data_IF_893522598009
#
_entry.id   IF_893522598009
#
_cell.length_a   1.000
_cell.length_b   1.000
_cell.length_c   1.000
_cell.angle_alpha   90.00
_cell.angle_beta   90.00
_cell.angle_gamma   90.00
#
_symmetry.space_group_name_H-M   'P 1'
#
loop_
_entity.id
_entity.type
_entity.pdbx_description
1 polymer ?
#
# COMPACT_ATOMS: atom_id res chain seq x y z
N UNK A 1 -2.43 -18.47 13.37
CA UNK A 1 -3.60 -17.82 12.77
C UNK A 1 -3.06 -17.21 11.57
N UNK A 2 -3.59 -17.10 10.88
CA UNK A 2 -3.87 -16.22 9.33
C UNK A 2 -3.34 -14.64 9.40
N UNK A 3 -2.28 -14.73 9.04
CA UNK A 3 -2.05 -12.83 9.04
C UNK A 3 -1.91 -12.26 7.30
N UNK A 4 -2.12 -11.34 7.52
CA UNK A 4 -1.93 -10.92 6.33
C UNK A 4 -0.67 -9.97 6.04
N UNK A 5 0.09 -10.17 4.33
CA UNK A 5 0.87 -10.09 4.36
C UNK A 5 1.32 -10.41 2.69
N UNK A 6 1.34 -9.36 1.74
CA UNK A 6 1.66 -9.11 0.26
C UNK A 6 2.09 -8.06 0.54
N UNK A 7 3.50 -8.32 0.09
CA UNK A 7 4.94 -7.38 -0.62
C UNK A 7 5.14 -7.38 -1.97
N UNK A 8 5.05 -6.33 -2.61
CA UNK A 8 5.36 -5.96 -4.39
C UNK A 8 6.72 -5.24 -4.33
N UNK A 9 7.34 -5.94 -5.16
CA UNK A 9 8.39 -5.49 -5.27
C UNK A 9 9.11 -5.16 -7.36
N UNK A 10 9.48 -4.04 -7.62
CA UNK A 10 9.79 -4.09 -8.69
C UNK A 10 11.23 -5.06 -9.07
N UNK A 11 11.29 -5.98 -10.07
CA UNK A 11 12.72 -6.23 -10.58
C UNK A 11 13.21 -5.15 -11.63
N UNK A 12 13.97 -4.67 -11.93
CA UNK A 12 15.08 -3.46 -12.98
C UNK A 12 16.08 -3.84 -12.91
N UNK A 13 16.38 -3.85 -13.63
CA UNK A 13 17.81 -3.85 -14.52
C UNK A 13 18.95 -2.62 -13.69
N UNK A 14 18.13 -1.55 -13.55
CA UNK A 14 18.96 -0.45 -13.45
C UNK A 14 19.33 -0.42 -11.85
N UNK A 15 18.79 -1.63 -11.02
CA UNK A 15 19.42 -1.70 -9.56
C UNK A 15 20.14 -3.02 -9.65
N UNK A 16 20.43 -3.36 -11.26
CA UNK A 16 21.28 -4.79 -10.64
C UNK A 16 20.49 -5.79 -10.91
N UNK A 17 19.29 -5.66 -10.74
CA UNK A 17 18.48 -7.39 -10.77
C UNK A 17 17.91 -7.46 -12.32
N UNK A 18 17.74 -9.22 -12.32
CA UNK A 18 17.69 -9.39 -13.82
C UNK A 18 16.11 -10.15 -13.40
N UNK A 19 15.48 -10.57 -14.67
CA UNK A 19 14.13 -11.35 -14.40
C UNK A 19 14.42 -12.55 -14.14
N UNK A 20 15.27 -12.90 -15.21
CA UNK A 20 16.04 -14.13 -14.76
C UNK A 20 16.64 -15.11 -13.95
N UNK A 21 17.22 -13.93 -13.21
CA UNK A 21 17.88 -14.79 -11.83
C UNK A 21 16.54 -14.79 -11.08
N UNK A 22 15.85 -13.29 -11.09
CA UNK A 22 14.42 -14.20 -9.86
C UNK A 22 13.44 -14.93 -10.30
N UNK A 23 13.48 -15.70 -11.48
CA UNK A 23 12.93 -16.77 -11.77
C UNK A 23 13.95 -17.92 -11.48
N UNK A 24 15.16 -17.97 -11.84
CA UNK A 24 15.71 -19.31 -11.00
C UNK A 24 15.61 -19.28 -9.33
N UNK A 25 16.20 -18.21 -8.91
CA UNK A 25 15.70 -18.14 -7.41
C UNK A 25 14.88 -18.76 -6.94
N UNK A 26 13.44 -18.47 -7.37
CA UNK A 26 12.17 -18.48 -6.38
C UNK A 26 11.53 -19.93 -7.16
N UNK A 27 12.00 -20.32 -8.16
CA UNK A 27 12.14 -21.69 -8.96
C UNK A 27 13.02 -23.10 -8.24
N UNK A 28 14.27 -22.61 -7.73
CA UNK A 28 14.77 -23.40 -7.29
C UNK A 28 15.68 -24.03 -8.71
N UNK A 29 15.95 -23.20 -9.79
CA UNK A 29 16.59 -24.15 -11.35
C UNK A 29 17.67 -23.28 -11.24
N UNK A 30 18.73 -23.79 -12.69
CA UNK A 30 19.10 -23.57 -13.16
C UNK A 30 19.15 -22.63 -14.55
N UNK A 31 19.14 -21.40 -14.62
CA UNK A 31 18.70 -21.03 -16.11
C UNK A 31 20.14 -19.80 -16.30
N UNK A 32 20.25 -20.22 -17.72
CA UNK A 32 21.08 -19.37 -18.68
C UNK A 32 20.65 -17.41 -18.75
N UNK A 33 20.95 -16.71 -18.54
CA UNK A 33 20.20 -15.52 -19.35
C UNK A 33 21.26 -15.22 -20.40
N UNK A 34 20.67 -15.42 -21.88
CA UNK A 34 21.13 -14.91 -22.83
C UNK A 34 21.06 -13.28 -22.90
N UNK A 35 20.92 -12.54 -22.38
CA UNK A 35 20.61 -10.82 -22.31
C UNK A 35 22.14 -10.67 -22.00
N UNK A 36 22.91 -11.18 -21.30
CA UNK A 36 24.28 -10.64 -20.12
C UNK A 36 25.39 -12.27 -20.27
N UNK A 37 24.46 -13.35 -20.78
CA UNK A 37 25.46 -15.13 -20.39
C UNK A 37 25.64 -15.47 -19.37
N UNK A 38 24.76 -14.70 -18.56
CA UNK A 38 25.20 -15.40 -16.79
C UNK A 38 24.07 -16.35 -16.46
N UNK A 39 24.60 -17.72 -15.57
CA UNK A 39 24.19 -18.56 -15.25
C UNK A 39 23.62 -18.11 -14.31
N UNK A 40 22.49 -18.42 -13.56
CA UNK A 40 21.74 -18.12 -12.48
C UNK A 40 21.44 -20.06 -11.96
N UNK A 41 22.73 -19.99 -10.95
CA UNK A 41 21.97 -21.86 -10.47
C UNK A 41 21.66 -21.83 -8.75
N UNK A 42 20.28 -21.48 -8.34
CA UNK A 42 19.75 -22.09 -7.69
C UNK A 42 19.83 -23.61 -6.93
N UNK A 43 19.84 -24.38 -8.09
CA UNK A 43 19.37 -25.42 -7.44
C UNK A 43 19.53 -26.18 -6.14
N UNK A 44 20.73 -25.93 -5.56
CA UNK A 44 21.19 -26.20 -4.00
C UNK A 44 20.21 -25.22 -2.91
N UNK A 45 19.24 -24.65 -3.45
CA UNK A 45 18.47 -23.71 -2.59
C UNK A 45 17.42 -25.09 -2.24
N UNK A 46 16.82 -24.94 -0.77
CA UNK A 46 15.82 -26.35 -0.20
C UNK A 46 14.83 -24.94 0.28
N UNK A 47 13.72 -26.04 0.49
CA UNK A 47 11.76 -25.59 0.96
C UNK A 47 11.57 -25.21 -0.55
N UNK A 48 11.41 -25.46 -1.49
CA UNK A 48 10.88 -25.33 -2.61
C UNK A 48 8.90 -26.45 -2.56
N UNK A 49 8.53 -26.27 -2.55
CA UNK A 49 7.00 -27.00 -2.34
C UNK A 49 6.39 -26.92 -3.70
N UNK A 50 6.49 -26.06 -4.27
CA UNK A 50 5.61 -25.88 -5.42
C UNK A 50 6.38 -25.17 -6.37
N UNK A 51 5.99 -24.96 -7.49
CA UNK A 51 5.95 -24.24 -8.80
C UNK A 51 5.25 -24.55 -10.22
N UNK A 52 4.65 -23.39 -10.83
CA UNK A 52 3.95 -23.66 -12.05
C UNK A 52 4.11 -22.21 -12.51
N UNK A 53 4.35 -21.96 -14.13
CA UNK A 53 3.91 -21.35 -14.87
C UNK A 53 2.40 -20.89 -15.30
N UNK A 54 1.80 -19.67 -15.30
CA UNK A 54 0.28 -19.72 -15.59
C UNK A 54 0.90 -18.52 -16.77
N UNK A 55 0.27 -19.04 -17.83
CA UNK A 55 0.20 -18.13 -19.26
C UNK A 55 -1.44 -17.52 -19.52
N UNK A 56 -1.88 -16.28 -20.27
CA UNK A 56 -2.91 -16.20 -20.98
C UNK A 56 -3.12 -17.30 -22.29
N UNK A 57 -4.21 -17.19 -22.48
CA UNK A 57 -4.77 -18.65 -23.59
C UNK A 57 -3.95 -18.33 -24.80
N UNK A 58 -3.41 -16.41 -24.94
CA UNK A 58 -3.18 -16.11 -26.41
C UNK A 58 -1.89 -16.44 -26.31
N UNK A 59 -0.83 -16.26 -25.34
CA UNK A 59 0.69 -16.36 -25.18
C UNK A 59 1.26 -17.92 -25.44
N UNK A 60 2.44 -16.96 -25.96
CA UNK A 60 2.85 -18.05 -26.52
C UNK A 60 3.14 -19.92 -25.69
N UNK A 61 2.87 -20.74 -26.03
CA UNK A 61 2.91 -22.16 -25.72
C UNK A 61 4.37 -22.39 -24.82
N UNK A 62 5.11 -22.26 -25.47
CA UNK A 62 7.03 -22.40 -25.12
C UNK A 62 7.04 -21.48 -23.93
N UNK A 63 6.59 -20.40 -23.62
CA UNK A 63 6.55 -19.62 -22.30
C UNK A 63 6.07 -20.39 -21.01
N UNK A 64 5.58 -21.36 -20.96
CA UNK A 64 5.75 -22.36 -20.25
C UNK A 64 7.05 -23.20 -19.87
N UNK A 65 7.82 -22.86 -20.44
CA UNK A 65 9.66 -23.22 -19.76
C UNK A 65 9.40 -21.83 -19.51
N UNK A 66 9.58 -21.32 -17.84
CA UNK A 66 10.22 -20.12 -17.20
C UNK A 66 11.20 -19.69 -17.80
N UNK A 67 12.28 -20.73 -18.50
CA UNK A 67 13.70 -19.81 -19.65
C UNK A 67 13.52 -19.09 -20.36
N UNK A 68 12.52 -19.63 -21.22
CA UNK A 68 11.93 -19.10 -22.38
C UNK A 68 11.47 -17.91 -22.07
N UNK A 69 10.43 -17.69 -21.20
CA UNK A 69 9.44 -16.46 -21.11
C UNK A 69 10.12 -15.69 -20.11
N UNK A 70 11.17 -15.75 -19.33
CA UNK A 70 12.50 -14.80 -18.93
C UNK A 70 12.95 -14.52 -19.55
N UNK A 71 13.65 -14.87 -20.71
CA UNK A 71 14.90 -14.53 -22.20
C UNK A 71 13.97 -13.93 -22.69
N UNK A 72 12.92 -13.89 -22.99
CA UNK A 72 12.03 -13.39 -23.71
C UNK A 72 11.42 -11.89 -23.37
N UNK A 73 10.95 -11.53 -22.46
CA UNK A 73 10.96 -10.49 -21.42
C UNK A 73 12.60 -9.90 -21.28
N UNK A 74 13.57 -10.15 -21.20
CA UNK A 74 14.90 -9.91 -20.84
C UNK A 74 15.27 -9.43 -22.42
N UNK A 75 14.84 -9.71 -23.88
CA UNK A 75 15.64 -9.32 -24.79
C UNK A 75 14.39 -8.48 -25.43
N UNK A 76 13.32 -7.90 -25.03
CA UNK A 76 12.31 -7.20 -25.57
C UNK A 76 12.38 -6.13 -24.73
N UNK A 77 12.82 -5.99 -23.22
CA UNK A 77 13.74 -4.60 -22.52
C UNK A 77 14.64 -4.17 -22.47
N UNK A 78 14.87 -3.04 -24.10
CA UNK A 78 16.11 -2.81 -24.26
C UNK A 78 17.04 -2.16 -23.85
N UNK A 79 16.38 -1.39 -22.41
CA UNK A 79 16.81 0.27 -22.16
C UNK A 79 17.63 -0.67 -20.77
N UNK A 80 18.29 0.59 -20.38
CA UNK A 80 19.04 0.13 -18.97
C UNK A 80 18.64 0.07 -17.95
N UNK A 81 17.51 0.89 -17.50
CA UNK A 81 16.76 0.98 -16.50
C UNK A 81 15.41 0.34 -16.44
N UNK A 82 15.52 -0.45 -18.08
CA UNK A 82 13.95 -1.17 -18.10
C UNK A 82 13.69 -1.75 -16.56
N UNK A 83 12.21 -1.91 -16.31
CA UNK A 83 11.15 -2.59 -14.83
C UNK A 83 11.28 -3.86 -15.95
N UNK A 84 11.70 -5.35 -15.82
CA UNK A 84 11.34 -6.31 -16.35
C UNK A 84 10.50 -7.11 -15.77
N UNK A 85 10.28 -7.18 -14.62
CA UNK A 85 8.78 -7.49 -13.79
C UNK A 85 9.02 -7.04 -12.58
N UNK A 86 7.00 -7.51 -12.38
CA UNK A 86 6.89 -7.54 -10.85
C UNK A 86 7.10 -8.97 -9.77
N UNK A 87 6.85 -8.50 -8.36
CA UNK A 87 7.49 -9.64 -7.67
C UNK A 87 6.01 -9.74 -6.48
N UNK A 88 5.61 -10.22 -6.50
CA UNK A 88 4.59 -10.40 -5.10
C UNK A 88 5.01 -11.25 -4.21
N UNK A 89 5.18 -11.23 -3.21
CA UNK A 89 5.50 -12.13 -1.84
C UNK A 89 4.46 -12.34 -0.78
N UNK A 90 3.41 -12.93 -0.83
CA UNK A 90 2.13 -13.25 -0.24
C UNK A 90 2.51 -13.90 0.87
N UNK A 91 2.02 -14.26 1.97
CA UNK A 91 2.02 -15.20 3.11
C UNK A 91 1.00 -16.11 3.19
N UNK A 92 1.21 -17.05 3.32
CA UNK A 92 0.45 -18.34 3.09
C UNK A 92 -0.40 -18.74 4.56
N UNK A 93 -1.81 -18.94 4.67
CA UNK A 93 -1.88 -19.09 6.26
C UNK A 93 -1.50 -20.49 6.40
N UNK A 94 -1.04 -20.87 7.56
CA UNK A 94 -0.62 -21.99 8.26
C UNK A 94 -2.12 -22.97 8.62
N UNK A 95 -3.25 -22.23 8.45
CA UNK A 95 -4.25 -23.16 8.49
C UNK A 95 -4.33 -23.90 7.43
N UNK A 96 -3.71 -23.77 6.45
CA UNK A 96 -4.12 -24.33 5.08
C UNK A 96 -2.86 -25.84 4.87
N UNK A 97 -3.46 -26.55 4.01
CA UNK A 97 -2.49 -27.44 3.91
C UNK A 97 -1.51 -27.09 2.21
N UNK A 98 -0.20 -27.54 2.28
CA UNK A 98 0.73 -27.34 0.79
C UNK A 98 -0.61 -27.62 -0.26
N UNK A 99 -1.36 -28.59 -0.36
CA UNK A 99 -2.45 -28.30 -1.52
C UNK A 99 -3.24 -27.85 -1.98
N UNK A 100 -4.11 -27.27 -0.68
CA UNK A 100 -4.93 -26.20 -0.63
C UNK A 100 -4.34 -24.06 -0.66
N UNK A 101 -2.29 -24.59 -0.27
CA UNK A 101 -2.27 -23.37 -0.84
C UNK A 101 -1.70 -23.08 -2.36
N UNK A 102 -1.79 -24.26 -3.20
CA UNK A 102 -1.53 -24.29 -4.86
C UNK A 102 -2.85 -23.74 -5.16
N UNK A 103 -3.93 -24.31 -4.48
CA UNK A 103 -5.48 -24.41 -5.47
C UNK A 103 -5.67 -22.69 -5.10
N UNK A 104 -5.78 -22.30 -4.17
CA UNK A 104 -5.65 -20.75 -3.31
C UNK A 104 -4.83 -19.70 -4.50
N UNK A 105 -3.31 -20.18 -4.70
CA UNK A 105 -2.61 -19.34 -5.60
C UNK A 105 -3.07 -19.58 -6.87
N UNK A 106 -3.54 -20.73 -7.32
CA UNK A 106 -4.00 -21.31 -8.97
C UNK A 106 -5.18 -20.02 -9.25
N UNK A 107 -6.16 -20.12 -7.92
CA UNK A 107 -7.33 -18.86 -8.50
C UNK A 107 -6.94 -17.67 -8.22
N UNK A 108 -6.22 -17.49 -7.29
CA UNK A 108 -5.72 -15.71 -6.70
C UNK A 108 -4.87 -15.36 -7.98
N UNK A 109 -4.01 -16.04 -8.82
CA UNK A 109 -3.30 -15.83 -10.05
C UNK A 109 -4.16 -15.63 -11.19
N UNK A 110 -5.07 -16.70 -11.23
CA UNK A 110 -5.47 -16.26 -12.28
C UNK A 110 -6.60 -15.50 -12.68
N UNK A 111 -7.22 -15.47 -12.16
CA UNK A 111 -8.34 -14.45 -11.00
C UNK A 111 -7.90 -12.82 -11.50
N UNK A 112 -6.45 -12.70 -10.53
CA UNK A 112 -5.77 -11.53 -10.74
C UNK A 112 -5.05 -10.77 -11.65
N UNK A 113 -4.59 -11.68 -12.10
CA UNK A 113 -3.21 -11.44 -13.04
C UNK A 113 -3.63 -12.37 -14.63
N UNK A 114 -3.70 -13.88 -14.97
CA UNK A 114 -3.31 -14.05 -16.16
C UNK A 114 -5.02 -13.39 -16.79
N UNK A 115 -6.09 -13.08 -16.21
CA UNK A 115 -7.19 -12.76 -16.46
C UNK A 115 -7.01 -11.27 -17.19
N UNK A 116 -6.42 -10.56 -16.84
CA UNK A 116 -5.80 -9.18 -17.21
C UNK A 116 -4.81 -9.31 -18.11
N UNK A 117 -4.01 -10.61 -18.47
CA UNK A 117 -3.06 -10.49 -19.80
C UNK A 117 -1.63 -10.97 -19.10
N UNK A 118 -1.35 -10.76 -18.04
CA UNK A 118 -0.18 -11.24 -17.19
C UNK A 118 0.33 -12.79 -17.78
N UNK A 119 1.53 -12.82 -17.91
CA UNK A 119 2.01 -14.07 -17.54
C UNK A 119 2.98 -13.75 -16.12
N UNK A 120 2.50 -15.00 -15.34
CA UNK A 120 3.05 -15.53 -13.80
C UNK A 120 3.62 -16.70 -13.83
N UNK A 121 4.94 -16.30 -13.09
CA UNK A 121 5.59 -17.81 -12.46
C UNK A 121 5.54 -17.47 -11.00
N UNK A 122 5.34 -18.79 -10.95
CA UNK A 122 5.17 -18.95 -9.30
C UNK A 122 5.50 -19.67 -8.41
N UNK A 123 5.88 -19.86 -7.32
CA UNK A 123 7.00 -20.89 -6.31
C UNK A 123 6.20 -20.44 -4.89
N UNK A 124 5.88 -21.92 -4.39
CA UNK A 124 5.97 -21.89 -2.70
C UNK A 124 7.24 -22.39 -2.47
N UNK A 125 7.67 -21.61 -0.71
CA UNK A 125 8.73 -21.82 0.04
C UNK A 125 7.87 -21.93 1.31
N UNK A 126 8.71 -22.94 1.86
CA UNK A 126 8.44 -23.09 3.36
C UNK A 126 9.74 -23.38 3.86
N UNK A 127 10.02 -22.39 4.47
CA UNK A 127 11.84 -21.99 4.84
C UNK A 127 11.74 -23.16 5.85
N UNK A 128 12.65 -24.30 5.66
CA UNK A 128 12.91 -24.88 7.09
C UNK A 128 13.78 -25.35 7.78
N UNK A 129 14.44 -25.71 8.94
CA UNK A 129 14.00 -24.21 10.15
C UNK A 129 14.89 -23.30 10.45
N UNK A 130 14.41 -22.19 10.97
CA UNK A 130 13.78 -22.49 12.32
C UNK A 130 12.91 -22.15 12.29
N UNK A 131 11.94 -21.38 11.47
CA UNK A 131 10.49 -20.79 11.28
C UNK A 131 9.75 -21.17 10.31
N UNK A 132 8.56 -22.20 10.17
CA UNK A 132 7.21 -22.48 9.69
C UNK A 132 7.02 -20.67 9.08
N UNK A 133 7.06 -20.85 8.09
CA UNK A 133 6.75 -18.97 7.18
C UNK A 133 6.36 -19.96 5.74
N UNK A 134 5.36 -20.32 5.41
CA UNK A 134 5.64 -20.54 4.38
C UNK A 134 4.46 -19.03 3.41
N UNK A 135 5.04 -18.95 2.02
CA UNK A 135 4.97 -17.90 1.43
C UNK A 135 5.10 -18.38 0.15
N UNK A 136 4.71 -17.24 -1.03
CA UNK A 136 4.41 -17.63 -2.35
C UNK A 136 5.39 -16.14 -3.03
N UNK A 137 6.53 -16.31 -3.93
CA UNK A 137 6.80 -15.65 -4.77
C UNK A 137 6.35 -15.54 -6.19
N UNK A 138 5.55 -14.61 -6.70
CA UNK A 138 5.03 -14.46 -7.54
C UNK A 138 5.85 -13.67 -8.57
N UNK A 139 5.80 -14.15 -9.93
CA UNK A 139 6.70 -13.27 -10.69
C UNK A 139 6.01 -12.63 -12.18
N UNK A 140 5.57 -11.35 -12.16
CA UNK A 140 4.73 -11.32 -12.84
C UNK A 140 5.46 -10.18 -14.29
N UNK A 141 4.81 -10.25 -15.41
CA UNK A 141 5.10 -9.70 -16.73
C UNK A 141 4.81 -8.27 -16.37
N UNK A 142 5.40 -7.45 -17.25
CA UNK A 142 4.86 -5.75 -17.01
C UNK A 142 4.83 -5.38 -18.35
N UNK A 143 4.28 -5.89 -18.99
CA UNK A 143 4.56 -5.45 -20.77
C UNK A 143 2.97 -6.00 -21.47
N UNK A 144 1.98 -5.78 -21.55
CA UNK A 144 0.67 -6.55 -21.87
C UNK A 144 1.49 -7.16 -22.99
N UNK A 145 0.76 -8.15 -23.42
CA UNK A 145 0.47 -8.84 -24.73
C UNK A 145 -0.54 -8.69 -25.73
N UNK A 146 -0.48 -8.27 -27.09
CA UNK A 146 -2.32 -8.40 -27.96
C UNK A 146 -2.58 -10.15 -27.48
N UNK A 147 -3.78 -9.86 -29.00
CA UNK A 147 -4.04 -11.34 -28.55
C UNK A 147 -3.82 -12.25 -29.66
N UNK A 148 -2.46 -11.73 -30.49
CA UNK A 148 -1.66 -12.94 -30.77
C UNK A 148 -0.25 -13.48 -30.31
N UNK A 149 -0.25 -12.44 -28.92
CA UNK A 149 0.70 -13.03 -27.72
C UNK A 149 2.28 -12.20 -28.05
N UNK A 150 1.73 -11.27 -29.11
CA UNK A 150 3.21 -10.60 -28.85
C UNK A 150 2.98 -9.50 -28.43
N UNK A 151 4.74 -9.12 -26.94
CA UNK A 151 4.15 -7.46 -26.42
C UNK A 151 3.98 -6.24 -27.35
N UNK A 152 2.80 -5.72 -26.74
CA UNK A 152 2.67 -4.21 -26.36
C UNK A 152 4.09 -3.50 -26.18
N UNK A 153 3.63 -1.99 -26.73
CA UNK A 153 4.44 -0.93 -26.09
C UNK A 153 4.35 -0.34 -24.50
N UNK A 154 5.32 -0.30 -23.71
CA UNK A 154 4.42 -0.17 -22.93
C UNK A 154 5.00 2.00 -22.56
N UNK A 155 5.42 2.40 -23.73
CA UNK A 155 5.74 3.61 -24.00
C UNK A 155 5.95 4.20 -25.74
N UNK A 156 4.80 4.60 -26.05
CA UNK A 156 4.67 4.76 -27.52
C UNK A 156 5.78 6.59 -27.66
N UNK A 157 5.98 6.67 -28.71
CA UNK A 157 6.70 7.94 -28.72
C UNK A 157 5.82 8.69 -29.30
N UNK A 158 5.42 9.80 -28.89
CA UNK A 158 4.90 11.28 -29.11
C UNK A 158 5.39 12.52 -29.87
N UNK A 159 4.83 12.63 -30.46
CA UNK A 159 5.52 14.09 -30.99
C UNK A 159 5.12 15.14 -30.72
N UNK A 160 5.11 16.45 -30.69
CA UNK A 160 4.37 17.91 -30.28
C UNK A 160 4.45 18.31 -31.42
N UNK A 161 3.28 18.57 -32.00
CA UNK A 161 2.94 18.90 -33.42
C UNK A 161 2.07 20.48 -33.05
N UNK A 162 2.39 21.39 -33.76
CA UNK A 162 1.38 21.90 -33.68
C UNK A 162 0.52 22.87 -34.61
N UNK A 163 -0.43 23.23 -34.33
CA UNK A 163 -1.64 24.08 -35.47
C UNK A 163 -2.54 25.34 -34.82
N UNK A 164 -2.36 25.94 -35.08
CA UNK A 164 -3.24 27.52 -35.21
C UNK A 164 -2.69 28.01 -33.65
N UNK A 165 -1.48 28.01 -33.25
CA UNK A 165 -1.33 28.17 -32.18
C UNK A 165 -1.42 27.33 -30.49
N UNK A 166 -1.48 25.94 -31.17
CA UNK A 166 -1.91 24.67 -30.27
C UNK A 166 -1.20 24.12 -30.61
N UNK A 167 -0.51 23.56 -28.80
CA UNK A 167 0.49 22.72 -28.93
C UNK A 167 -0.17 21.11 -28.81
N UNK A 168 -0.58 19.69 -29.94
CA UNK A 168 -0.63 18.52 -29.04
C UNK A 168 0.00 17.37 -29.54
N UNK A 169 0.69 16.21 -28.75
CA UNK A 169 0.90 15.08 -28.42
C UNK A 169 0.17 14.54 -29.58
N UNK A 170 0.98 13.66 -30.55
CA UNK A 170 0.37 12.53 -31.56
C UNK A 170 1.58 11.61 -32.01
N UNK A 171 1.16 10.41 -31.83
CA UNK A 171 2.04 8.87 -31.90
C UNK A 171 2.09 8.92 -33.95
N UNK A 172 2.93 8.13 -34.09
CA UNK A 172 3.87 8.37 -35.27
C UNK A 172 2.76 8.14 -36.55
N UNK A 173 1.54 7.16 -36.01
CA UNK A 173 0.15 6.12 -36.71
C UNK A 173 -0.80 7.93 -36.68
N UNK A 174 -1.28 8.35 -35.43
CA UNK A 174 -2.01 9.11 -35.74
C UNK A 174 -1.67 10.46 -36.23
N UNK A 175 -0.37 11.11 -36.72
CA UNK A 175 0.33 12.40 -37.40
C UNK A 175 -0.49 11.95 -38.92
N UNK A 176 0.11 10.83 -39.18
CA UNK A 176 -0.25 11.01 -40.50
C UNK A 176 -1.84 11.17 -40.62
N UNK A 177 -2.95 11.10 -39.76
CA UNK A 177 -4.02 11.78 -39.76
C UNK A 177 -4.24 12.79 -39.79
N UNK A 178 -3.57 13.38 -38.74
CA UNK A 178 -3.22 15.07 -38.12
C UNK A 178 -2.22 15.79 -38.93
N UNK A 179 -1.60 15.36 -39.56
CA UNK A 179 -1.14 16.18 -40.92
C UNK A 179 -2.11 16.53 -42.41
N UNK A 180 -2.84 15.68 -42.56
CA UNK A 180 -3.84 16.13 -43.38
C UNK A 180 -4.99 17.46 -43.23
N UNK A 181 -5.05 17.30 -41.31
CA UNK A 181 -5.80 18.21 -40.69
C UNK A 181 -4.90 19.45 -40.41
N UNK A 182 -3.86 19.58 -40.69
CA UNK A 182 -2.69 21.01 -40.99
C UNK A 182 -2.30 21.14 -39.85
N UNK A 183 -1.13 19.83 -38.90
CA UNK A 183 -0.76 19.92 -38.01
C UNK A 183 0.70 19.52 -38.66
N UNK A 184 1.40 20.39 -37.65
CA UNK A 184 3.00 20.30 -38.20
C UNK A 184 3.92 19.25 -37.13
N UNK A 185 4.87 18.86 -37.29
CA UNK A 185 5.87 18.39 -36.37
C UNK A 185 6.67 19.54 -35.81
N UNK A 186 7.09 19.86 -34.40
CA UNK A 186 7.95 21.21 -34.42
C UNK A 186 9.34 20.58 -34.35
N UNK A 187 10.42 21.73 -35.27
CA UNK A 187 11.69 21.24 -35.16
C UNK A 187 12.80 22.10 -34.18
N UNK A 188 13.53 21.97 -34.47
CA UNK A 188 14.96 22.82 -33.65
C UNK A 188 15.39 23.20 -34.81
N UNK A 189 15.28 24.98 -34.38
CA UNK A 189 15.82 25.39 -35.68
C UNK A 189 17.06 26.26 -35.14
N UNK A 190 17.87 26.99 -35.61
CA UNK A 190 19.06 27.89 -35.08
C UNK A 190 18.27 29.43 -34.97
N UNK A 191 18.48 30.12 -33.99
CA UNK A 191 17.76 31.24 -33.82
C UNK A 191 19.09 32.17 -33.05
N UNK A 192 19.95 32.73 -33.65
CA UNK A 192 21.41 33.56 -33.37
C UNK A 192 21.89 32.05 -32.35
N UNK A 193 22.81 32.14 -31.09
CA UNK A 193 23.28 31.43 -30.46
C UNK A 193 22.13 30.23 -29.59
N UNK A 194 20.56 30.30 -29.69
CA UNK A 194 19.80 29.82 -29.50
C UNK A 194 19.06 28.54 -30.45
N UNK A 195 18.91 27.57 -29.86
CA UNK A 195 18.05 26.29 -30.53
C UNK A 195 16.63 26.63 -30.05
N UNK A 196 15.44 27.31 -30.93
CA UNK A 196 14.14 27.44 -30.65
C UNK A 196 13.25 26.39 -31.39
N UNK A 197 11.82 25.76 -30.81
CA UNK A 197 11.14 24.57 -31.25
C UNK A 197 10.25 25.28 -31.92
N UNK A 198 10.12 25.12 -33.65
CA UNK A 198 8.82 25.85 -34.46
C UNK A 198 8.51 24.70 -35.77
N UNK A 199 7.15 25.08 -36.19
CA UNK A 199 6.71 24.16 -37.37
C UNK A 199 7.71 24.66 -38.79
N UNK A 200 8.12 23.84 -39.81
CA UNK A 200 8.69 24.14 -40.88
C UNK A 200 8.27 25.54 -41.26
N UNK A 201 6.62 25.40 -41.21
CA UNK A 201 6.23 26.43 -42.25
C UNK A 201 6.50 28.00 -41.46
N UNK A 202 6.70 27.76 -40.38
CA UNK A 202 7.11 29.14 -39.62
C UNK A 202 8.33 29.67 -39.79
N UNK A 203 9.35 28.11 -39.55
CA UNK A 203 10.96 28.66 -40.20
C UNK A 203 11.23 29.00 -41.48
N UNK A 204 10.35 28.62 -42.40
CA UNK A 204 10.72 29.03 -43.86
C UNK A 204 10.35 30.43 -44.25
N UNK A 205 9.59 30.91 -43.19
CA UNK A 205 8.78 32.08 -43.43
C UNK A 205 10.31 33.22 -42.85
N UNK A 206 10.90 32.93 -42.00
CA UNK A 206 12.13 33.00 -41.51
C UNK A 206 13.27 32.97 -42.03
N UNK A 207 13.35 31.88 -42.95
CA UNK A 207 14.72 31.69 -43.49
C UNK A 207 15.59 30.83 -42.23
N UNK A 208 15.09 30.30 -41.40
CA UNK A 208 16.02 29.72 -40.10
C UNK A 208 16.63 28.55 -41.03
N UNK A 209 17.79 27.82 -40.30
CA UNK A 209 18.50 26.62 -40.84
C UNK A 209 17.93 25.96 -39.50
N UNK A 210 17.35 24.48 -40.29
CA UNK A 210 17.51 22.88 -39.34
C UNK A 210 18.40 23.00 -38.25
N UNK A 211 18.55 22.65 -37.16
CA UNK A 211 19.49 22.37 -35.91
C UNK A 211 19.87 20.81 -35.80
N UNK A 212 18.51 19.94 -36.05
CA UNK A 212 18.62 18.96 -36.11
C UNK A 212 17.19 18.17 -36.60
N UNK A 213 17.69 16.66 -37.43
CA UNK A 213 16.15 16.03 -38.18
C UNK A 213 15.35 15.46 -37.00
N UNK A 214 15.51 15.27 -35.98
CA UNK A 214 15.06 14.79 -34.78
C UNK A 214 13.65 16.02 -34.46
N UNK A 215 12.30 15.71 -34.51
CA UNK A 215 11.21 16.44 -33.64
C UNK A 215 11.46 16.79 -32.25
N UNK A 216 10.63 17.82 -31.80
CA UNK A 216 10.39 17.68 -30.56
C UNK A 216 9.30 16.63 -30.32
N UNK A 217 9.40 16.09 -29.01
CA UNK A 217 8.59 15.13 -28.20
C UNK A 217 8.39 14.76 -27.27
N UNK A 218 7.39 14.49 -26.50
CA UNK A 218 7.14 14.55 -24.72
C UNK A 218 8.32 13.48 -24.60
N UNK A 219 8.58 13.96 -23.23
CA UNK A 219 10.02 13.00 -22.38
C UNK A 219 9.63 11.72 -22.38
N UNK A 220 8.60 11.50 -21.91
CA UNK A 220 8.28 10.31 -21.45
C UNK A 220 7.52 9.34 -22.61
N UNK A 221 6.84 9.63 -23.37
CA UNK A 221 6.52 9.71 -24.53
C UNK A 221 4.54 9.23 -24.09
N UNK A 222 3.84 8.36 -24.71
CA UNK A 222 2.12 8.13 -24.37
C UNK A 222 2.33 6.36 -23.33
N UNK A 223 1.96 6.44 -22.40
CA UNK A 223 1.90 5.01 -21.72
C UNK A 223 0.78 4.41 -22.56
N UNK A 224 1.20 3.16 -22.29
CA UNK A 224 0.24 2.12 -22.47
C UNK A 224 -1.26 1.97 -21.62
N UNK A 225 -2.36 2.09 -21.78
CA UNK A 225 -3.31 2.42 -21.12
C UNK A 225 -3.29 1.28 -19.87
N UNK A 226 -2.91 0.18 -20.30
CA UNK A 226 -2.85 -1.21 -19.60
C UNK A 226 -1.69 -1.61 -18.68
N UNK A 227 -0.70 -0.60 -19.03
CA UNK A 227 1.01 -0.38 -18.66
C UNK A 227 0.63 0.70 -17.24
N UNK A 228 0.36 1.67 -17.39
CA UNK A 228 -0.35 2.67 -16.78
C UNK A 228 -1.14 2.38 -15.36
N UNK A 229 -2.32 1.43 -15.98
CA UNK A 229 -2.90 0.96 -14.75
C UNK A 229 -2.16 -0.08 -13.41
N UNK A 230 -1.78 -1.20 -14.44
CA UNK A 230 -0.74 -2.06 -13.78
C UNK A 230 0.21 -1.31 -12.63
N UNK A 231 0.79 -0.04 -13.28
CA UNK A 231 1.67 0.33 -12.59
C UNK A 231 1.12 1.98 -11.39
N UNK A 232 -0.43 1.78 -11.39
CA UNK A 232 -1.09 2.80 -10.62
C UNK A 232 -0.91 2.27 -9.22
N UNK A 233 -1.20 2.85 -8.03
CA UNK A 233 -1.76 2.57 -6.61
C UNK A 233 -2.85 2.30 -6.47
N UNK A 234 -3.94 2.42 -6.82
CA UNK A 234 -5.19 2.04 -7.01
C UNK A 234 -5.23 0.29 -7.41
N UNK A 235 -4.62 0.45 -8.65
CA UNK A 235 -4.25 -1.53 -9.12
C UNK A 235 -3.71 -1.99 -7.83
N UNK A 236 -2.74 -1.60 -7.25
CA UNK A 236 -1.88 -2.19 -5.99
C UNK A 236 -2.67 -2.34 -4.76
N UNK A 237 -3.88 -1.41 -4.50
CA UNK A 237 -4.96 -1.47 -3.28
C UNK A 237 -5.84 -2.89 -3.84
N UNK A 238 -6.19 -2.97 -5.41
CA UNK A 238 -7.25 -3.86 -5.72
C UNK A 238 -6.29 -5.09 -5.48
N UNK A 239 -5.47 -5.36 -6.58
CA UNK A 239 -4.64 -6.77 -5.87
C UNK A 239 -4.17 -7.12 -4.40
N UNK A 240 -4.15 -6.24 -3.26
CA UNK A 240 -4.28 -6.34 -1.73
C UNK A 240 -5.67 -6.57 -1.40
N UNK A 241 -6.56 -6.36 -2.05
CA UNK A 241 -7.86 -6.64 -1.45
C UNK A 241 -8.21 -7.84 -2.05
N UNK A 242 -7.84 -8.28 -3.48
CA UNK A 242 -8.15 -9.58 -3.79
C UNK A 242 -7.89 -10.83 -3.37
N UNK A 243 -6.65 -10.66 -2.89
CA UNK A 243 -5.51 -11.53 -2.08
C UNK A 243 -6.01 -11.93 -0.92
N UNK A 244 -6.67 -11.13 -0.28
CA UNK A 244 -7.52 -11.08 1.10
C UNK A 244 -8.72 -11.67 0.98
N UNK A 245 -9.44 -11.20 0.32
CA UNK A 245 -10.91 -12.01 -0.53
C UNK A 245 -10.67 -13.30 -0.95
N UNK A 246 -9.66 -13.66 -1.57
CA UNK A 246 -9.48 -15.52 -2.14
C UNK A 246 -9.43 -16.02 -1.03
N UNK A 247 -7.98 -15.52 0.13
CA UNK A 247 -7.43 -15.94 1.37
C UNK A 247 -8.88 -16.10 2.19
N UNK A 248 -9.49 -15.39 2.37
CA UNK A 248 -10.77 -15.60 3.26
C UNK A 248 -11.75 -16.86 2.85
N UNK A 249 -12.07 -16.66 1.52
CA UNK A 249 -12.91 -17.61 0.93
C UNK A 249 -12.53 -18.81 1.08
N UNK A 250 -10.74 -19.53 0.60
CA UNK A 250 -10.52 -21.07 1.10
C UNK A 250 -10.34 -21.01 2.74
N UNK A 251 -10.56 -20.22 3.12
CA UNK A 251 -10.25 -20.53 5.04
C UNK A 251 -11.55 -20.82 5.29
N UNK A 252 -12.57 -20.21 4.82
CA UNK A 252 -13.98 -20.57 4.96
C UNK A 252 -14.64 -21.52 4.48
N UNK A 253 -14.22 -21.92 3.16
CA UNK A 253 -14.06 -23.69 2.22
C UNK A 253 -13.67 -24.71 3.34
N UNK A 254 -12.39 -24.19 4.10
CA UNK A 254 -11.75 -25.69 4.87
C UNK A 254 -12.08 -25.15 6.13
N UNK A 255 -13.09 -24.58 6.66
CA UNK A 255 -14.02 -24.77 7.76
C UNK A 255 -13.29 -23.69 9.10
N UNK A 256 -12.42 -23.00 8.48
CA UNK A 256 -11.57 -22.35 9.61
C UNK A 256 -11.93 -20.97 9.77
N UNK A 257 -12.17 -20.15 11.44
CA UNK A 257 -13.01 -19.14 11.55
C UNK A 257 -11.74 -17.96 11.35
N UNK A 258 -10.53 -18.47 11.10
CA UNK A 258 -9.52 -17.35 10.95
C UNK A 258 -9.64 -16.35 9.56
N UNK A 259 -9.59 -14.85 9.88
CA UNK A 259 -9.69 -14.64 8.90
C UNK A 259 -8.49 -12.72 8.64
N UNK A 260 -8.20 -12.70 7.04
CA UNK A 260 -7.31 -11.14 7.12
C UNK A 260 -8.06 -10.49 6.41
N UNK A 261 -7.09 -9.44 6.41
CA UNK A 261 -7.67 -7.74 6.31
C UNK A 261 -6.47 -7.27 5.44
N UNK A 262 -6.99 -6.56 4.51
CA UNK A 262 -5.75 -5.78 3.61
C UNK A 262 -5.95 -4.56 4.20
N UNK A 263 -6.47 -3.80 4.89
CA UNK A 263 -6.38 -2.64 5.42
C UNK A 263 -5.73 -2.62 6.74
N UNK A 264 -4.86 -1.33 6.78
CA UNK A 264 -4.48 -1.07 7.71
C UNK A 264 -4.93 -0.90 9.16
N UNK A 265 -4.19 -0.77 10.42
CA UNK A 265 -5.24 -1.02 11.44
C UNK A 265 -5.81 0.37 11.62
N UNK A 266 -5.21 1.43 11.26
CA UNK A 266 -5.98 2.56 11.49
C UNK A 266 -7.46 3.02 10.60
N UNK A 267 -7.05 2.34 9.44
CA UNK A 267 -8.57 1.90 8.61
C UNK A 267 -9.64 1.65 8.89
N UNK A 268 -9.05 0.39 9.73
CA UNK A 268 -10.18 -0.82 10.61
C UNK A 268 -10.46 -0.21 11.77
N UNK A 269 -10.18 1.35 12.17
CA UNK A 269 -10.55 1.64 13.30
C UNK A 269 -9.95 0.44 14.52
N UNK A 270 -9.07 0.14 14.48
CA UNK A 270 -8.62 -0.70 15.16
C UNK A 270 -7.34 0.33 15.85
N UNK A 271 -7.05 0.02 17.32
CA UNK A 271 -6.20 0.90 18.96
C UNK A 271 -4.92 0.30 18.17
N UNK A 272 -4.83 -1.27 18.46
CA UNK A 272 -4.02 -1.57 18.43
C UNK A 272 -2.70 -1.27 17.94
N UNK A 273 -1.57 -1.45 17.63
CA UNK A 273 -0.56 -0.71 16.83
C UNK A 273 0.29 -1.98 16.25
N UNK A 274 0.25 -2.14 15.06
CA UNK A 274 0.82 -2.71 13.98
C UNK A 274 2.46 -3.03 14.75
N UNK A 275 3.00 -4.65 14.70
CA UNK A 275 4.12 -4.85 14.43
C UNK A 275 4.94 -4.94 13.30
N UNK A 276 6.61 -4.66 13.38
CA UNK A 276 7.16 -4.10 12.60
C UNK A 276 7.70 -5.02 11.95
N UNK A 277 8.05 -5.51 10.75
CA UNK A 277 9.21 -6.25 9.86
C UNK A 277 10.48 -6.35 10.58
N UNK A 278 10.95 -7.45 11.25
CA UNK A 278 11.85 -7.10 12.21
C UNK A 278 13.55 -7.62 11.18
N UNK A 279 13.26 -8.40 10.27
CA UNK A 279 14.17 -8.63 9.03
C UNK A 279 15.08 -9.96 9.57
N UNK A 280 16.09 -10.38 8.51
CA UNK A 280 17.34 -11.86 8.83
C UNK A 280 18.07 -11.06 9.78
N UNK A 281 18.42 -10.05 9.72
CA UNK A 281 19.90 -9.28 10.89
C UNK A 281 19.53 -9.42 11.85
N UNK A 282 17.95 -8.25 12.39
CA UNK A 282 17.53 -8.44 14.19
C UNK A 282 17.14 -9.91 14.42
N UNK A 283 16.70 -10.85 13.43
CA UNK A 283 16.52 -12.14 13.76
C UNK A 283 18.07 -13.18 14.40
N UNK A 284 19.02 -12.66 13.35
CA UNK A 284 20.15 -13.42 13.80
C UNK A 284 20.85 -12.49 14.76
N UNK A 285 20.69 -11.69 14.89
CA UNK A 285 21.18 -10.81 16.70
C UNK A 285 20.79 -11.74 17.48
N UNK A 286 19.29 -11.85 17.61
CA UNK A 286 18.67 -12.11 18.53
C UNK A 286 19.25 -13.80 18.86
N UNK A 287 19.46 -14.98 17.82
CA UNK A 287 19.87 -15.85 18.41
C UNK A 287 21.26 -16.11 18.77
N UNK A 288 21.65 -14.73 18.34
CA UNK A 288 23.17 -14.99 19.01
C UNK A 288 22.76 -14.06 20.54
N UNK A 289 21.98 -13.76 21.21
CA UNK A 289 21.72 -13.04 22.80
C UNK A 289 21.87 -11.84 22.33
N UNK A 290 22.33 -10.96 21.74
CA UNK A 290 22.23 -9.94 21.09
C UNK A 290 20.78 -9.23 20.57
N UNK A 291 20.33 -8.11 21.96
CA UNK A 291 19.25 -7.81 21.55
C UNK A 291 18.88 -6.80 20.51
N UNK A 292 18.36 -7.03 19.81
CA UNK A 292 17.76 -5.76 18.65
C UNK A 292 16.54 -5.04 18.97
N UNK A 293 16.93 -3.40 18.48
CA UNK A 293 15.88 -2.84 18.63
C UNK A 293 14.74 -3.17 18.11
N UNK A 294 14.40 -3.95 17.11
CA UNK A 294 13.47 -3.78 16.52
C UNK A 294 12.41 -4.93 16.60
N UNK A 295 13.36 -6.52 17.09
CA UNK A 295 13.12 -7.25 18.32
C UNK A 295 12.45 -7.04 19.37
N UNK A 296 12.89 -5.96 19.87
CA UNK A 296 12.19 -5.52 21.65
C UNK A 296 11.06 -4.34 20.74
N UNK A 297 10.59 -3.31 19.91
CA UNK A 297 9.67 -3.03 19.87
C UNK A 297 8.55 -3.72 19.36
N UNK A 298 8.64 -4.69 18.89
CA UNK A 298 7.72 -5.62 18.64
C UNK A 298 7.49 -6.57 19.82
N UNK A 299 8.38 -6.62 21.15
CA UNK A 299 7.72 -7.66 21.99
C UNK A 299 6.82 -6.40 22.72
N UNK A 300 7.70 -4.94 23.20
CA UNK A 300 6.47 -3.88 23.32
C UNK A 300 5.09 -3.63 23.33
N UNK A 301 5.46 -3.60 22.02
CA UNK A 301 4.11 -3.66 20.73
C UNK A 301 3.18 -4.60 21.00
N UNK A 302 3.79 -6.05 21.40
CA UNK A 302 2.58 -6.72 21.43
C UNK A 302 2.14 -7.03 23.11
N UNK A 303 3.26 -6.45 23.80
CA UNK A 303 2.72 -6.67 25.33
C UNK A 303 1.74 -5.48 25.93
N UNK A 304 1.68 -4.35 25.17
CA UNK A 304 0.82 -2.76 24.92
C UNK A 304 -0.66 -3.20 24.52
N UNK A 305 -0.44 -4.09 23.34
CA UNK A 305 -1.98 -4.76 22.28
C UNK A 305 -2.26 -5.91 23.57
N UNK A 306 -1.88 -6.26 24.49
CA UNK A 306 -1.96 -7.25 24.81
C UNK A 306 -3.04 -6.82 26.07
N UNK A 307 -2.27 -5.83 27.02
CA UNK A 307 -2.95 -4.79 28.32
C UNK A 307 -3.90 -4.33 27.62
N UNK A 308 -4.30 -4.11 26.25
CA UNK A 308 -5.17 -3.24 25.53
C UNK A 308 -6.09 -4.01 25.69
N UNK A 309 -6.32 -5.46 25.51
CA UNK A 309 -7.26 -6.43 25.69
C UNK A 309 -7.61 -6.53 26.36
N UNK A 310 -7.22 -6.74 27.66
CA UNK A 310 -7.55 -7.32 28.91
C UNK A 310 -8.40 -5.88 29.11
N UNK A 311 -8.04 -4.52 28.97
CA UNK A 311 -8.62 -3.36 29.46
C UNK A 311 -9.89 -3.13 28.71
N UNK A 312 -10.24 -3.75 27.33
CA UNK A 312 -11.35 -3.70 26.64
C UNK A 312 -12.02 -4.57 27.47
N UNK A 313 -11.95 -5.81 27.38
CA UNK A 313 -12.66 -6.79 28.36
C UNK A 313 -13.12 -6.57 29.57
N UNK A 314 -12.21 -6.11 30.43
CA UNK A 314 -12.32 -5.50 31.44
C UNK A 314 -13.58 -4.60 31.74
N UNK A 315 -13.46 -3.49 30.67
CA UNK A 315 -14.55 -2.47 30.47
C UNK A 315 -15.60 -3.14 30.18
N UNK A 316 -15.87 -3.96 29.31
CA UNK A 316 -16.83 -5.00 28.88
C UNK A 316 -17.75 -5.35 29.90
N UNK A 317 -17.10 -5.83 30.76
CA UNK A 317 -17.58 -6.39 31.05
C UNK A 317 -18.00 -5.48 32.99
N UNK A 318 -17.39 -4.87 33.19
CA UNK A 318 -18.35 -3.43 34.03
C UNK A 318 -19.07 -2.96 33.60
N UNK A 319 -19.45 -2.61 32.21
CA UNK A 319 -20.26 -2.02 31.83
C UNK A 319 -21.79 -3.29 31.47
N UNK A 320 -21.56 -4.12 31.74
CA UNK A 320 -22.39 -5.43 31.59
C UNK A 320 -22.85 -5.65 32.62
N UNK A 321 -22.10 -5.50 33.90
CA UNK A 321 -22.79 -5.31 34.70
C UNK A 321 -23.25 -4.09 35.67
N UNK A 322 -22.78 -3.13 35.36
CA UNK A 322 -23.61 -1.60 35.36
C UNK A 322 -25.21 -1.75 34.64
N UNK A 323 -25.15 -2.34 33.58
CA UNK A 323 -26.60 -2.41 32.77
C UNK A 323 -27.28 -3.64 33.40
N UNK A 324 -26.73 -4.49 34.03
CA UNK A 324 -27.59 -5.50 34.75
C UNK A 324 -28.14 -4.89 36.13
N UNK A 325 -27.17 -3.84 37.07
CA UNK A 325 -27.65 -3.65 38.25
C UNK A 325 -28.71 -2.16 37.92
N UNK A 326 -28.91 -1.33 36.86
CA UNK A 326 -29.48 -0.56 35.99
C UNK A 326 -31.08 -0.71 36.70
N UNK A 327 -31.76 -2.13 36.97
CA UNK A 327 -33.20 -2.16 36.52
C UNK A 327 -33.38 -2.39 38.71
N UNK A 328 -32.51 -2.78 38.90
CA UNK A 328 -32.67 -3.36 40.62
C UNK A 328 -32.73 -1.25 41.29
N UNK A 329 -31.44 -0.61 40.92
CA UNK A 329 -31.04 0.74 41.22
C UNK A 329 -32.88 1.45 40.91
N UNK A 330 -32.86 1.37 39.69
CA UNK A 330 -34.99 1.70 39.37
C UNK A 330 -35.71 1.44 40.17
N UNK A 331 -35.35 0.31 40.44
CA UNK A 331 -36.71 -0.35 41.92
C UNK A 331 -36.19 0.06 42.90
N UNK A 332 -35.25 0.21 43.42
CA UNK A 332 -34.71 1.33 44.84
C UNK A 332 -35.09 2.72 44.69
N UNK A 333 -34.92 3.15 43.80
CA UNK A 333 -35.00 4.68 43.31
C UNK A 333 -36.97 4.97 43.48
N UNK A 334 -38.07 3.89 43.12
CA UNK A 334 -39.07 3.97 42.97
C UNK A 334 -39.25 3.34 44.27
N UNK A 335 -39.30 2.39 45.04
CA UNK A 335 -39.34 2.68 46.37
C UNK A 335 -38.85 3.77 47.40
N UNK A 336 -37.79 4.46 47.04
CA UNK A 336 -37.93 5.51 47.90
C UNK A 336 -38.82 6.72 47.66
N UNK A 337 -39.01 6.85 46.36
CA UNK A 337 -40.09 7.88 45.73
C UNK A 337 -41.33 7.71 46.52
N UNK A 338 -41.63 6.04 46.78
CA UNK A 338 -42.92 5.97 47.17
C UNK A 338 -42.92 6.45 48.77
N UNK A 339 -41.93 5.59 49.38
CA UNK A 339 -41.90 6.09 50.84
C UNK A 339 -41.53 7.67 51.04
N UNK A 340 -41.14 8.56 49.99
CA UNK A 340 -40.92 9.76 50.63
C UNK A 340 -42.88 10.46 50.27
N UNK A 341 -43.35 9.75 49.39
CA UNK A 341 -44.55 9.90 49.04
C UNK A 341 -45.40 9.95 50.22
N UNK A 342 -45.61 9.26 50.89
CA UNK A 342 -46.14 8.53 51.97
C UNK A 342 -45.81 9.33 53.16
N UNK A 343 -44.38 9.97 53.62
CA UNK A 343 -43.82 10.26 54.50
C UNK A 343 -44.43 11.99 54.39
N UNK A 344 -44.50 12.55 53.25
CA UNK A 344 -44.48 13.45 52.54
C UNK A 344 -46.38 14.14 53.12
N UNK A 345 -47.01 13.20 52.78
CA UNK A 345 -48.54 12.35 53.00
C UNK A 345 -48.62 12.63 54.50
N UNK A 346 -48.66 11.96 55.11
CA UNK A 346 -48.28 12.02 56.77
C UNK A 346 -48.18 13.09 57.36
N UNK A 347 -46.85 14.13 57.12
CA UNK A 347 -46.34 15.36 57.19
C UNK A 347 -47.45 16.60 57.08
N UNK A 348 -48.24 16.55 55.64
CA UNK A 348 -49.95 17.31 55.63
C UNK A 348 -50.75 17.20 56.71
N UNK A 349 -51.20 15.78 56.86
CA UNK A 349 -52.10 15.33 57.34
C UNK A 349 -52.19 15.46 59.50
N UNK A 350 -50.65 15.93 59.29
CA UNK A 350 -50.65 16.43 60.52
C UNK A 350 -50.39 17.29 61.10
N UNK A 351 -49.87 18.61 60.24
CA UNK A 351 -49.09 19.87 59.91
C UNK A 351 -50.12 20.85 60.09
N UNK A 352 -51.18 20.80 59.55
CA UNK A 352 -52.56 21.39 59.16
C UNK A 352 -52.86 22.75 58.06
N UNK A 353 -51.18 22.77 57.77
CA UNK A 353 -50.99 24.03 56.82
C UNK A 353 -49.27 23.82 56.36
N UNK A 354 -49.30 22.88 54.94
CA UNK A 354 -48.03 23.20 53.96
C UNK A 354 -48.06 23.17 52.71
N UNK A 355 -47.47 24.78 52.53
CA UNK A 355 -48.00 25.08 51.12
C UNK A 355 -47.66 24.12 50.06
N UNK A 356 -48.94 24.31 49.41
CA UNK A 356 -49.26 22.80 48.45
C UNK A 356 -48.08 23.21 46.97
N UNK A 357 -47.89 24.47 47.00
CA UNK A 357 -46.45 25.03 45.73
C UNK A 357 -45.10 24.38 46.22
N UNK A 358 -44.20 23.72 46.84
CA UNK A 358 -43.03 23.21 47.08
C UNK A 358 -43.11 22.05 47.13
N UNK A 359 -44.50 21.29 46.99
CA UNK A 359 -44.10 19.34 46.57
C UNK A 359 -44.79 18.96 45.70
N UNK A 360 -45.34 19.63 44.40
CA UNK A 360 -45.74 19.51 43.04
C UNK A 360 -44.40 19.71 41.82
N UNK A 361 -43.39 20.75 42.31
CA UNK A 361 -42.72 20.86 41.76
C UNK A 361 -41.62 19.47 41.93
N UNK A 362 -41.67 19.13 42.98
CA UNK A 362 -40.76 17.65 43.23
C UNK A 362 -41.68 16.51 42.87
N UNK A 363 -42.82 16.37 42.74
CA UNK A 363 -43.71 14.98 42.13
C UNK A 363 -43.60 14.72 40.49
N UNK A 364 -43.56 16.05 39.92
CA UNK A 364 -43.94 16.25 38.08
C UNK A 364 -43.00 16.13 37.85
N UNK A 365 -41.62 15.58 37.87
CA UNK A 365 -40.35 15.11 37.39
C UNK A 365 -40.94 13.54 36.47
N UNK A 366 -41.66 13.82 35.17
CA UNK A 366 -42.30 12.64 34.62
C UNK A 366 -41.02 11.25 34.55
N UNK A 367 -40.66 10.29 34.85
CA UNK A 367 -39.89 9.53 34.75
C UNK A 367 -39.63 9.37 32.81
N UNK A 368 -38.50 9.69 32.26
CA UNK A 368 -37.97 9.80 31.11
C UNK A 368 -38.46 8.22 30.96
N UNK A 369 -39.46 7.65 30.03
CA UNK A 369 -39.84 6.44 29.31
C UNK A 369 -38.63 5.58 28.86
N UNK A 370 -37.92 5.15 29.07
CA UNK A 370 -36.72 3.98 28.80
C UNK A 370 -37.18 3.26 27.60
N UNK A 371 -37.56 4.07 26.72
CA UNK A 371 -38.01 3.75 25.04
C UNK A 371 -36.90 2.62 24.89
N UNK A 372 -37.64 1.88 23.98
CA UNK A 372 -37.19 0.27 23.72
C UNK A 372 -35.83 0.93 22.60
N UNK A 373 -34.69 0.53 22.88
CA UNK A 373 -33.36 0.97 21.80
C UNK A 373 -33.76 -0.39 20.76
N UNK A 374 -34.43 0.19 19.55
CA UNK A 374 -34.20 -0.81 18.48
C UNK A 374 -33.08 -0.18 17.66
N UNK A 375 -32.58 -1.07 17.35
CA UNK A 375 -31.46 -0.87 16.34
C UNK A 375 -31.92 0.32 15.10
N UNK A 376 -31.06 1.50 15.29
CA UNK A 376 -30.89 2.80 14.00
C UNK A 376 -30.04 3.95 14.56
N UNK A 377 -29.28 3.82 15.04
CA UNK A 377 -27.80 5.25 15.21
C UNK A 377 -27.17 4.71 13.98
N UNK A 378 -28.36 6.06 12.91
CA UNK A 378 -27.49 6.56 11.62
C UNK A 378 -27.16 8.31 12.86
N UNK A 379 -26.17 8.60 12.61
CA UNK A 379 -25.98 10.09 12.36
C UNK A 379 -26.54 11.32 12.85
N UNK A 380 -26.37 11.83 14.42
CA UNK A 380 -26.79 12.99 14.25
C UNK A 380 -25.20 13.59 15.40
N UNK A 381 -24.53 14.44 14.67
CA UNK A 381 -23.89 15.45 15.58
C UNK A 381 -24.53 16.00 16.67
N UNK A 382 -24.27 15.70 17.94
CA UNK A 382 -24.34 16.57 18.70
C UNK A 382 -23.86 17.80 19.38
N UNK A 383 -24.30 18.88 18.76
CA UNK A 383 -23.89 20.12 19.42
C UNK A 383 -24.16 20.13 20.62
N UNK A 384 -23.03 20.39 22.05
CA UNK A 384 -23.12 20.77 23.06
C UNK A 384 -23.28 22.20 23.18
N UNK A 385 -23.95 23.41 23.62
CA UNK A 385 -23.57 24.29 24.27
C UNK A 385 -23.27 24.97 24.94
N UNK A 386 -22.18 25.56 25.12
CA UNK A 386 -21.64 25.82 26.32
C UNK A 386 -22.19 27.18 27.09
N UNK A 387 -22.52 26.70 28.04
CA UNK A 387 -23.26 27.43 29.23
C UNK A 387 -21.84 27.43 30.60
N UNK A 388 -20.93 28.53 30.75
CA UNK A 388 -20.78 29.37 31.78
C UNK A 388 -20.57 28.53 33.21
N UNK A 389 -19.41 28.55 33.49
CA UNK A 389 -19.00 28.55 34.85
C UNK A 389 -18.21 29.63 35.04
N UNK A 390 -17.99 30.30 36.48
CA UNK A 390 -17.52 31.42 37.12
C UNK A 390 -16.47 31.49 37.01
N UNK A 391 -15.35 32.50 37.16
CA UNK A 391 -14.28 32.81 37.10
C UNK A 391 -13.52 32.31 38.79
N UNK A 392 -12.57 31.89 38.75
CA UNK A 392 -12.16 31.89 40.09
C UNK A 392 -10.43 32.38 39.60
N UNK A 393 -9.73 33.87 39.90
CA UNK A 393 -8.68 34.17 39.85
C UNK A 393 -7.61 33.74 40.30
N UNK A 394 -7.01 33.03 40.35
CA UNK A 394 -5.18 33.08 40.54
C UNK A 394 -4.41 34.54 39.90
N UNK A 395 -3.36 34.91 40.58
CA UNK A 395 -2.97 36.24 40.26
C UNK A 395 -1.39 35.56 39.52
N UNK A 396 -1.07 36.85 38.40
CA UNK A 396 0.39 37.42 37.97
C UNK A 396 1.37 36.76 38.14
N UNK A 397 1.93 36.42 36.61
CA UNK A 397 3.61 36.58 36.57
C UNK A 397 3.40 36.81 35.21
N UNK A 398 4.20 38.19 34.89
CA UNK A 398 4.59 39.01 33.91
C UNK A 398 5.99 38.74 33.16
N UNK A 399 5.90 38.18 32.27
CA UNK A 399 7.30 38.52 31.69
C UNK A 399 7.25 38.76 29.80
N UNK A 400 7.06 39.89 29.52
CA UNK A 400 7.60 40.65 28.05
C UNK A 400 7.46 39.95 26.78
N UNK A 401 6.84 40.56 26.09
CA UNK A 401 7.31 40.62 24.41
C UNK A 401 9.26 41.09 23.94
N UNK A 402 9.46 41.07 23.04
CA UNK A 402 9.27 41.60 21.65
C UNK A 402 9.20 41.14 20.77
N UNK A 403 8.36 41.61 19.73
CA UNK A 403 8.29 42.43 18.39
C UNK A 403 9.55 42.14 17.72
N UNK A 404 8.78 41.83 16.19
CA UNK A 404 9.65 41.49 15.06
C UNK A 404 8.65 40.78 13.92
N UNK A 405 8.08 41.72 13.24
CA UNK A 405 7.66 41.34 11.76
C UNK A 405 8.67 41.17 10.60
N UNK A 406 8.06 40.03 9.85
CA UNK A 406 8.61 40.12 8.09
C UNK A 406 7.42 38.84 7.73
N UNK A 407 7.18 39.77 6.56
CA UNK A 407 6.19 39.27 5.43
C UNK A 407 6.58 38.00 5.09
N UNK A 408 5.03 37.21 4.33
CA UNK A 408 5.10 36.79 3.27
C UNK A 408 6.28 36.29 2.38
N UNK A 409 5.68 34.32 2.21
CA UNK A 409 5.51 34.01 0.34
C UNK A 409 5.44 32.16 0.93
N UNK A 410 4.05 32.46 0.19
CA UNK A 410 3.63 30.93 -0.07
C UNK A 410 4.26 30.45 -0.82
N UNK A 411 4.57 28.49 -0.57
CA UNK A 411 4.81 28.02 -1.88
C UNK A 411 4.41 26.37 -1.03
N UNK A 412 4.02 25.19 -1.58
CA UNK A 412 3.23 23.90 -1.08
C UNK A 412 4.56 23.23 -1.02
N UNK A 413 4.56 22.19 0.24
CA UNK A 413 5.78 21.57 0.07
C UNK A 413 5.16 20.20 -0.20
N UNK A 414 5.26 19.29 -1.04
CA UNK A 414 5.75 17.81 -1.31
C UNK A 414 6.92 17.36 -1.68
N UNK A 415 7.26 16.57 -0.60
CA UNK A 415 8.67 15.07 -1.03
C UNK A 415 8.55 14.42 0.13
N UNK A 416 8.79 13.65 0.06
CA UNK A 416 9.25 12.18 0.97
C UNK A 416 10.69 11.93 1.46
N UNK A 417 10.78 12.09 2.49
CA UNK A 417 12.02 12.04 2.97
C UNK A 417 12.44 10.52 2.75
N UNK A 418 13.78 9.75 2.00
CA UNK A 418 13.86 8.48 2.34
C UNK A 418 15.37 9.14 2.50
N UNK A 419 16.10 8.96 4.30
CA UNK A 419 16.99 9.14 4.85
C UNK A 419 17.63 7.44 3.98
N UNK A 420 19.09 7.59 2.97
CA UNK A 420 20.41 6.56 3.24
C UNK A 420 21.33 7.02 3.62
N UNK A 421 21.68 6.34 5.05
CA UNK A 421 22.63 6.89 5.19
C UNK A 421 24.37 5.96 4.76
N UNK A 422 24.99 6.92 3.87
CA UNK A 422 26.33 6.83 3.96
C UNK A 422 27.45 6.56 4.81
N UNK A 423 27.77 5.25 4.46
CA UNK A 423 29.25 5.08 5.11
C UNK A 423 30.69 5.92 4.00
N UNK A 424 30.81 6.71 4.17
CA UNK A 424 32.53 6.98 3.69
C UNK A 424 33.55 6.35 4.48
N UNK A 425 34.31 6.06 3.37
CA UNK A 425 35.66 5.24 3.46
C UNK A 425 36.51 6.19 2.36
N UNK A 426 37.59 6.39 3.57
CA UNK A 426 38.69 7.37 3.35
C UNK A 426 39.42 6.94 1.86
N UNK A 427 40.63 7.89 1.65
CA UNK A 427 41.35 7.22 0.15
C UNK A 427 42.67 6.72 0.44
N UNK A 428 42.83 5.23 0.36
CA UNK A 428 44.18 5.03 0.13
C UNK A 428 45.25 4.88 -1.02
N UNK A 429 46.61 5.13 -1.06
CA UNK A 429 47.32 5.81 -1.65
C UNK A 429 47.83 4.73 -3.06
N UNK A 430 48.23 5.59 -3.88
CA UNK A 430 48.94 4.95 -5.03
C UNK A 430 49.91 4.26 -4.48
N UNK A 431 50.23 3.05 -5.72
CA UNK A 431 51.78 2.49 -5.95
C UNK A 431 52.02 1.16 -6.52
N UNK A 432 52.51 1.09 -7.46
CA UNK A 432 52.92 -0.06 -8.10
C UNK A 432 52.58 -0.68 -9.75
N UNK A 433 53.70 -0.25 -10.89
CA UNK A 433 53.20 -1.15 -11.48
C UNK A 433 53.73 -2.51 -12.19
N UNK A 434 52.52 -3.07 -12.72
CA UNK A 434 53.12 -4.23 -13.98
C UNK A 434 54.62 -4.71 -14.06
N UNK A 435 54.76 -6.36 -14.36
CA UNK A 435 54.74 -6.66 -15.66
C UNK A 435 53.85 -7.86 -16.31
N UNK A 436 53.71 -7.61 -17.63
CA UNK A 436 53.62 -8.31 -18.54
C UNK A 436 54.01 -10.14 -18.42
N UNK A 437 53.76 -11.30 -18.62
CA UNK A 437 54.19 -12.42 -19.29
C UNK A 437 53.07 -12.95 -20.22
N UNK A 438 53.52 -13.32 -21.34
CA UNK A 438 52.69 -14.11 -22.19
C UNK A 438 53.73 -15.05 -22.57
N UNK A 439 53.21 -16.54 -23.19
CA UNK A 439 52.76 -17.43 -23.04
C UNK A 439 53.27 -18.44 -23.70
N UNK A 440 53.00 -19.55 -23.28
CA UNK A 440 53.33 -21.15 -24.24
C UNK A 440 52.42 -21.50 -23.99
#
# INVERSE_FOLDING_TARGET
MAIYHLEAKVVSRGTGRSAVAASAYLSCTNILNDYDGVRHDYTRKKGLIWREVFLPEYAPPEWKDRGVLWNAVEENEKTKDSRLAREFVPALPVELTPTQWQELLSDFIKESFVADGMCADVAIHDPYPPGHNPHAHILLTVRPLDERGEWQYKTEKEYLCVKDGEERGFTAAEFKAAQADGWEKQYPYKVGRKKVYMPPSEAEKQGLERASKHPKSTKFGRQNPISERWNSEEQLVVWRKAWADVTNRYLERYGHDARIDHRSHAERGLVEQPTIHEGVVARAMEKKGIISDRCELNRQIKADNALLRELKAAVKKLAQEVLHSLPELAKSMEFLRQKLLIFCYQLIRSSGSVSFFVLVRFCSAKPVACGRVTERARETRLRFPLHTFPSLRCAGVQTTKPVGNHKKRDAPCSAPLFCGAGHTIPPGKKGGRTPRVRPK
#
